data_IF_852240407619
#
_entry.id   IF_852240407619
#
_cell.length_a   1.000
_cell.length_b   1.000
_cell.length_c   1.000
_cell.angle_alpha   90.00
_cell.angle_beta   90.00
_cell.angle_gamma   90.00
#
_symmetry.space_group_name_H-M   'P 1'
#
loop_
_entity.id
_entity.type
_entity.pdbx_description
1 polymer ?
#
# COMPACT_ATOMS: atom_id res chain seq x y z
N UNK A 1 1.24 -23.84 -15.19
CA UNK A 1 0.28 -24.87 -15.50
C UNK A 1 -0.92 -24.27 -16.52
N UNK A 2 -1.89 -23.12 -16.18
CA UNK A 2 -2.41 -22.71 -16.54
C UNK A 2 -1.86 -21.85 -18.37
N UNK A 3 -0.96 -21.31 -18.61
CA UNK A 3 -0.90 -20.99 -19.61
C UNK A 3 -0.26 -21.64 -20.70
N UNK A 4 0.14 -22.80 -20.25
CA UNK A 4 1.08 -24.14 -20.68
C UNK A 4 -0.59 -24.86 -21.45
N UNK A 5 -1.51 -24.80 -20.63
CA UNK A 5 -2.61 -25.33 -21.27
C UNK A 5 -3.40 -25.35 -21.96
N UNK A 6 -3.87 -23.26 -22.15
CA UNK A 6 -3.94 -22.55 -23.37
C UNK A 6 -3.32 -22.49 -24.62
N UNK A 7 -2.18 -22.68 -24.36
CA UNK A 7 -1.57 -22.52 -25.85
C UNK A 7 -1.44 -24.02 -26.31
N UNK A 8 -1.49 -25.10 -25.47
CA UNK A 8 -1.69 -26.63 -26.30
C UNK A 8 -2.86 -26.59 -27.11
N UNK A 9 -4.28 -26.05 -25.88
CA UNK A 9 -5.46 -26.13 -26.49
C UNK A 9 -6.06 -25.10 -27.76
N UNK A 10 -5.12 -24.03 -27.86
CA UNK A 10 -5.47 -23.23 -29.01
C UNK A 10 -6.82 -22.78 -28.93
N UNK A 11 -7.58 -22.72 -27.52
CA UNK A 11 -8.71 -22.26 -27.50
C UNK A 11 -8.57 -21.06 -27.32
N UNK A 12 -7.66 -19.80 -26.92
CA UNK A 12 -7.75 -18.71 -26.41
C UNK A 12 -6.09 -17.85 -27.47
N UNK A 13 -6.54 -16.45 -27.81
CA UNK A 13 -5.41 -16.12 -28.11
C UNK A 13 -4.55 -15.69 -27.38
N UNK A 14 -3.46 -15.78 -27.29
CA UNK A 14 -2.25 -15.30 -26.57
C UNK A 14 -1.40 -14.17 -26.45
N UNK A 15 -1.75 -13.28 -25.90
CA UNK A 15 -1.11 -12.04 -25.80
C UNK A 15 0.34 -11.68 -26.13
N UNK A 16 0.88 -11.12 -27.09
CA UNK A 16 2.54 -11.48 -27.70
C UNK A 16 3.46 -11.27 -26.10
N UNK A 17 3.08 -10.40 -25.20
CA UNK A 17 3.97 -10.64 -24.05
C UNK A 17 3.84 -11.66 -23.57
N UNK A 18 2.98 -12.89 -23.36
CA UNK A 18 2.93 -13.98 -22.67
C UNK A 18 3.32 -14.98 -23.85
N UNK A 19 3.50 -15.00 -24.76
CA UNK A 19 3.41 -16.00 -25.50
C UNK A 19 5.49 -16.65 -25.67
N UNK A 20 6.58 -15.57 -25.65
CA UNK A 20 7.45 -16.15 -24.89
C UNK A 20 7.68 -16.83 -23.90
N UNK A 21 6.41 -16.77 -23.05
CA UNK A 21 6.83 -17.51 -21.55
C UNK A 21 6.21 -18.42 -21.88
N UNK A 22 4.52 -18.66 -23.11
CA UNK A 22 4.33 -20.11 -22.94
C UNK A 22 4.92 -21.15 -24.12
N UNK A 23 6.05 -20.45 -24.96
CA UNK A 23 7.30 -21.47 -26.08
C UNK A 23 8.31 -21.57 -24.94
N UNK A 24 8.59 -21.45 -24.12
CA UNK A 24 9.92 -21.81 -23.16
C UNK A 24 9.49 -23.47 -22.63
N UNK A 25 10.87 -24.57 -22.62
CA UNK A 25 10.78 -25.28 -22.43
C UNK A 25 11.40 -25.23 -20.87
N UNK A 26 11.23 -26.14 -19.83
CA UNK A 26 12.17 -25.55 -18.52
C UNK A 26 13.84 -25.82 -18.72
N UNK A 27 14.26 -25.68 -19.54
CA UNK A 27 15.57 -25.97 -20.38
C UNK A 27 16.31 -24.37 -20.57
N UNK A 28 15.15 -23.72 -20.90
CA UNK A 28 15.90 -22.29 -21.55
C UNK A 28 15.69 -20.85 -20.51
N UNK A 29 17.16 -21.44 -19.51
CA UNK A 29 17.54 -20.11 -18.94
C UNK A 29 18.28 -18.74 -20.06
N UNK A 30 17.48 -17.78 -19.05
CA UNK A 30 17.22 -15.88 -19.42
C UNK A 30 18.61 -15.92 -20.07
N UNK A 31 18.90 -15.96 -21.59
CA UNK A 31 20.59 -15.46 -22.19
C UNK A 31 20.03 -13.93 -22.16
N UNK A 32 21.17 -12.98 -21.23
CA UNK A 32 20.72 -11.84 -20.86
C UNK A 32 21.79 -10.87 -22.14
N UNK A 33 20.87 -10.02 -22.77
CA UNK A 33 21.65 -9.09 -23.66
C UNK A 33 21.04 -7.89 -23.14
N UNK A 34 22.17 -6.90 -22.85
CA UNK A 34 22.41 -5.32 -22.55
C UNK A 34 20.94 -3.93 -22.70
N UNK A 35 20.43 -4.69 -24.33
CA UNK A 35 20.02 -3.81 -24.38
C UNK A 35 17.81 -3.68 -24.87
N UNK A 36 17.97 -4.74 -23.48
CA UNK A 36 16.33 -5.22 -23.44
C UNK A 36 16.02 -5.41 -22.23
N UNK A 37 16.76 -4.51 -20.80
CA UNK A 37 16.08 -4.77 -19.36
C UNK A 37 14.98 -4.78 -18.92
N UNK A 38 14.19 -3.46 -19.64
CA UNK A 38 12.51 -3.28 -19.34
C UNK A 38 11.43 -4.41 -19.70
N UNK A 39 11.89 -5.01 -21.08
CA UNK A 39 11.35 -6.06 -21.48
C UNK A 39 11.49 -7.43 -20.65
N UNK A 40 12.47 -7.80 -19.85
CA UNK A 40 13.11 -8.49 -18.93
C UNK A 40 12.86 -8.65 -17.77
N UNK A 41 12.75 -7.59 -17.03
CA UNK A 41 12.02 -7.27 -15.68
C UNK A 41 10.34 -7.17 -15.73
N UNK A 42 9.65 -6.96 -17.09
CA UNK A 42 8.21 -7.36 -16.81
C UNK A 42 8.27 -9.12 -17.47
N UNK A 43 9.09 -9.58 -18.31
CA UNK A 43 8.96 -10.56 -18.28
C UNK A 43 9.19 -11.74 -17.04
N UNK A 44 9.96 -11.55 -16.23
CA UNK A 44 10.66 -12.14 -15.03
C UNK A 44 9.62 -11.89 -13.80
N UNK A 45 8.30 -10.65 -13.91
CA UNK A 45 7.93 -10.02 -13.15
C UNK A 45 6.03 -11.32 -13.93
N UNK A 46 6.39 -11.56 -14.65
CA UNK A 46 5.21 -12.41 -15.19
C UNK A 46 5.54 -13.97 -14.88
N UNK A 47 6.68 -13.99 -15.16
CA UNK A 47 7.08 -15.78 -14.83
C UNK A 47 6.73 -15.84 -12.98
N UNK A 48 7.05 -14.93 -11.95
CA UNK A 48 6.89 -15.31 -10.36
C UNK A 48 5.27 -15.21 -10.97
N UNK A 49 4.28 -13.85 -11.21
CA UNK A 49 3.29 -13.77 -11.07
C UNK A 49 2.67 -15.52 -11.47
N UNK A 50 2.81 -16.30 -12.79
CA UNK A 50 2.61 -17.54 -13.16
C UNK A 50 3.28 -18.54 -12.18
N UNK A 51 4.11 -18.51 -11.81
CA UNK A 51 4.30 -19.78 -10.66
C UNK A 51 3.99 -19.55 -9.19
N UNK A 52 3.07 -18.60 -9.36
CA UNK A 52 1.99 -18.53 -7.84
C UNK A 52 1.00 -19.63 -8.05
N UNK A 53 0.52 -19.88 -6.85
CA UNK A 53 -0.59 -21.10 -7.25
C UNK A 53 -2.56 -20.34 -7.31
N UNK A 54 -3.04 -21.23 -7.77
CA UNK A 54 -4.11 -20.57 -7.79
C UNK A 54 -5.12 -19.89 -6.51
N UNK A 55 -5.28 -20.29 -5.68
CA UNK A 55 -5.36 -19.84 -4.80
C UNK A 55 -5.16 -18.26 -4.35
N UNK A 56 -3.47 -17.93 -4.56
CA UNK A 56 -3.50 -16.54 -4.35
C UNK A 56 -4.59 -15.45 -5.64
N UNK A 57 -4.66 -16.07 -6.61
CA UNK A 57 -5.72 -15.41 -7.97
C UNK A 57 -6.96 -15.20 -7.13
N UNK A 58 -7.46 -16.35 -6.24
CA UNK A 58 -8.62 -15.89 -5.56
C UNK A 58 -8.54 -15.21 -4.67
N UNK A 59 -7.43 -14.78 -3.72
CA UNK A 59 -6.91 -14.18 -3.25
C UNK A 59 -7.49 -12.44 -3.57
N UNK A 60 -6.34 -12.22 -4.79
CA UNK A 60 -6.25 -11.44 -5.44
C UNK A 60 -7.74 -10.66 -6.27
N UNK A 61 -8.51 -11.56 -6.95
CA UNK A 61 -9.96 -11.04 -6.89
C UNK A 61 -10.59 -10.83 -6.34
N UNK A 62 -10.73 -11.50 -4.36
CA UNK A 62 -11.29 -10.95 -3.54
C UNK A 62 -10.72 -9.70 -2.80
N UNK A 63 -9.27 -9.55 -3.71
CA UNK A 63 -8.58 -7.80 -2.60
C UNK A 63 -9.25 -6.80 -3.68
N UNK A 64 -8.80 -6.80 -5.68
CA UNK A 64 -9.71 -6.02 -6.20
C UNK A 64 -11.19 -5.94 -6.46
N UNK A 65 -11.90 -7.19 -5.87
CA UNK A 65 -13.66 -7.20 -5.84
C UNK A 65 -13.99 -6.00 -4.97
N UNK A 66 -13.03 -5.85 -3.56
CA UNK A 66 -13.73 -5.08 -2.77
C UNK A 66 -14.05 -6.39 -1.74
N UNK A 67 -13.76 -7.41 -1.79
CA UNK A 67 -14.67 -8.10 -0.85
C UNK A 67 -13.37 -9.27 0.51
N UNK A 68 -12.14 -8.30 0.08
CA UNK A 68 -11.03 -8.36 1.08
C UNK A 68 -11.53 -7.90 2.65
N UNK A 69 -10.86 -8.11 3.43
CA UNK A 69 -10.79 -7.42 4.52
C UNK A 69 -9.55 -6.04 4.47
N UNK A 70 -8.55 -6.39 3.67
CA UNK A 70 -7.52 -5.38 3.19
C UNK A 70 -8.09 -4.32 1.72
N UNK A 71 -7.84 -2.80 2.02
CA UNK A 71 -8.44 -1.94 1.23
C UNK A 71 -7.54 -0.83 0.85
N UNK A 72 -7.16 0.13 -0.17
CA UNK A 72 -6.40 0.95 -0.59
C UNK A 72 -7.53 2.30 0.17
N UNK A 73 -6.88 3.41 0.54
CA UNK A 73 -7.63 4.59 0.64
C UNK A 73 -9.11 4.70 -0.12
N UNK A 74 -8.83 4.76 -1.41
CA UNK A 74 -9.92 5.06 -2.30
C UNK A 74 -10.72 4.16 -2.30
N UNK A 75 -10.58 2.50 -2.19
CA UNK A 75 -11.42 1.48 -2.77
C UNK A 75 -12.82 1.96 -1.29
N UNK A 76 -12.06 2.28 0.13
CA UNK A 76 -13.31 1.97 1.06
C UNK A 76 -14.10 3.59 1.10
N UNK A 77 -14.22 4.24 0.37
CA UNK A 77 -15.07 5.82 0.78
C UNK A 77 -16.45 5.21 0.68
N UNK A 78 -17.27 5.58 2.14
CA UNK A 78 -18.67 5.32 1.86
C UNK A 78 -18.85 3.93 2.54
N UNK A 79 -18.08 2.95 2.87
CA UNK A 79 -18.00 1.62 3.50
C UNK A 79 -17.64 2.22 4.98
N UNK A 80 -18.20 1.67 5.65
CA UNK A 80 -17.48 1.37 7.45
C UNK A 80 -18.14 -0.18 7.95
N UNK A 81 -16.98 -0.28 8.66
CA UNK A 81 -16.33 -1.37 9.05
C UNK A 81 -16.18 -2.06 10.88
N UNK A 82 -16.61 -2.92 11.40
CA UNK A 82 -16.59 -3.34 12.87
C UNK A 82 -15.22 -3.03 13.08
N UNK A 83 -14.15 -2.99 12.90
CA UNK A 83 -12.96 -3.20 13.86
C UNK A 83 -12.02 -3.12 12.12
N UNK A 84 -11.27 -1.67 12.31
CA UNK A 84 -10.20 -1.13 11.42
C UNK A 84 -8.63 -0.65 12.05
N UNK A 85 -7.61 -1.77 11.21
CA UNK A 85 -6.05 -1.56 11.68
C UNK A 85 -5.97 -0.66 10.10
N UNK A 86 -5.29 0.89 10.13
CA UNK A 86 -4.74 1.66 9.55
C UNK A 86 -3.27 1.37 9.80
N UNK A 87 -2.68 1.44 8.73
CA UNK A 87 -1.17 1.17 8.33
C UNK A 87 -0.93 2.64 8.12
N UNK A 88 0.10 3.35 8.32
CA UNK A 88 0.75 4.86 8.00
C UNK A 88 1.73 4.83 8.24
N UNK A 89 2.20 4.56 6.47
CA UNK A 89 3.56 4.38 6.07
C UNK A 89 3.53 5.46 4.92
N UNK A 90 4.87 6.27 5.01
CA UNK A 90 4.72 7.24 4.70
C UNK A 90 5.88 7.21 3.28
N UNK A 91 6.78 5.80 4.06
CA UNK A 91 7.79 5.99 2.70
C UNK A 91 7.21 4.98 2.02
N UNK A 92 6.64 3.71 1.90
CA UNK A 92 5.82 3.40 0.94
C UNK A 92 4.16 3.58 0.26
N UNK A 93 3.75 4.54 0.83
CA UNK A 93 3.46 5.42 0.71
C UNK A 93 3.74 6.43 -0.61
N UNK A 94 3.70 5.63 -2.11
CA UNK A 94 3.55 6.11 -3.40
C UNK A 94 3.55 7.33 -3.87
N UNK A 95 3.35 8.80 -2.72
CA UNK A 95 2.73 10.14 -3.60
C UNK A 95 2.78 10.84 -2.50
N UNK A 96 3.02 12.38 -3.17
CA UNK A 96 3.49 13.23 -2.25
C UNK A 96 2.23 13.96 -1.63
N UNK A 97 1.03 13.60 -1.62
CA UNK A 97 0.22 14.53 -1.73
C UNK A 97 -0.10 14.81 0.04
N UNK A 98 -0.11 13.20 0.41
CA UNK A 98 -0.58 13.19 1.96
C UNK A 98 1.05 13.10 2.73
N UNK A 99 1.14 13.45 3.71
CA UNK A 99 2.06 13.21 4.57
C UNK A 99 1.29 12.90 6.18
N UNK A 100 1.93 11.65 6.93
CA UNK A 100 1.49 11.51 8.02
C UNK A 100 2.34 11.76 9.38
N UNK A 101 3.56 11.93 8.97
CA UNK A 101 4.90 12.08 9.56
C UNK A 101 4.69 13.77 9.41
N UNK A 102 4.27 14.68 8.44
CA UNK A 102 4.03 16.19 8.69
C UNK A 102 2.71 16.24 9.70
N UNK A 103 1.96 15.75 9.65
CA UNK A 103 0.38 15.79 10.46
C UNK A 103 0.89 15.22 11.78
N UNK A 104 1.91 14.69 12.13
CA UNK A 104 1.84 13.99 13.52
C UNK A 104 3.58 14.96 14.06
N UNK A 105 3.71 15.68 13.38
CA UNK A 105 5.16 16.41 13.28
C UNK A 105 6.36 15.58 13.64
N UNK A 106 6.61 14.38 13.37
CA UNK A 106 8.02 14.10 12.85
C UNK A 106 8.47 14.48 11.85
N UNK A 107 7.86 14.93 10.98
CA UNK A 107 8.68 15.48 10.02
C UNK A 107 8.18 17.60 9.69
N UNK A 108 9.01 18.07 9.25
CA UNK A 108 8.98 19.34 9.43
C UNK A 108 8.01 19.63 8.06
N UNK A 109 7.30 20.73 8.14
CA UNK A 109 6.63 21.52 7.00
C UNK A 109 7.04 22.10 5.57
N UNK A 110 7.16 21.83 3.88
CA UNK A 110 8.14 22.42 2.93
C UNK A 110 7.56 23.50 2.82
N UNK A 111 8.39 24.03 2.34
CA UNK A 111 8.40 25.58 1.56
C UNK A 111 6.77 25.77 0.99
N UNK A 112 6.25 24.76 0.21
CA UNK A 112 5.19 24.69 -0.35
C UNK A 112 4.24 25.08 1.03
N UNK A 113 4.73 23.93 1.53
CA UNK A 113 3.36 24.42 3.07
C UNK A 113 2.78 25.64 3.92
N UNK A 114 4.75 26.17 3.84
CA UNK A 114 5.08 27.22 4.36
C UNK A 114 4.03 28.15 3.93
N UNK A 115 4.38 28.61 2.34
CA UNK A 115 3.50 29.41 1.53
C UNK A 115 2.30 29.10 1.66
N UNK A 116 1.68 28.10 1.56
CA UNK A 116 0.37 27.80 1.58
C UNK A 116 -0.62 28.43 2.53
N UNK A 117 -0.18 28.11 3.85
CA UNK A 117 -0.55 28.66 5.52
C UNK A 117 -0.45 30.19 5.25
N UNK A 118 0.95 30.95 4.56
CA UNK A 118 0.57 32.52 4.67
C UNK A 118 -0.66 32.69 3.75
N UNK A 119 -0.98 32.31 2.76
CA UNK A 119 -2.02 32.84 2.05
C UNK A 119 -3.14 32.13 2.15
N UNK A 120 -3.67 31.01 3.15
CA UNK A 120 -4.43 30.52 3.29
C UNK A 120 -4.85 29.84 2.63
N UNK A 121 -4.19 28.67 2.26
CA UNK A 121 -4.35 27.89 0.86
C UNK A 121 -4.08 26.76 1.63
N UNK A 122 -5.02 25.56 1.24
CA UNK A 122 -4.75 23.95 1.76
C UNK A 122 -3.07 23.36 1.35
N UNK A 123 -2.89 22.60 2.90
CA UNK A 123 -1.42 22.29 2.70
C UNK A 123 -1.35 20.92 2.84
N UNK A 124 -0.31 20.24 2.86
CA UNK A 124 -0.26 18.74 2.89
C UNK A 124 -0.77 18.08 4.54
N UNK A 125 -1.06 18.81 5.07
CA UNK A 125 -1.15 18.50 6.45
C UNK A 125 -2.79 18.76 6.90
N UNK A 126 -3.08 19.93 5.93
CA UNK A 126 -4.82 19.90 6.02
C UNK A 126 -5.71 18.45 5.30
N UNK A 127 -4.81 18.20 3.82
CA UNK A 127 -5.48 17.18 2.78
C UNK A 127 -5.54 15.77 4.26
N UNK A 128 -3.96 15.34 4.56
CA UNK A 128 -3.55 14.03 5.45
C UNK A 128 -4.89 14.00 6.94
N UNK A 129 -5.06 15.22 7.29
CA UNK A 129 -5.64 15.24 8.46
C UNK A 129 -7.26 15.25 7.85
N UNK A 130 -7.50 15.75 6.42
CA UNK A 130 -8.54 15.23 5.70
C UNK A 130 -8.91 13.69 5.79
N UNK A 131 -7.78 12.67 5.31
CA UNK A 131 -7.56 11.52 4.92
C UNK A 131 -7.50 11.14 6.32
N UNK A 132 -6.81 11.30 7.51
CA UNK A 132 -7.00 10.64 8.76
C UNK A 132 -8.33 10.21 9.35
N UNK A 133 -9.22 11.54 9.66
CA UNK A 133 -10.28 11.67 10.14
C UNK A 133 -10.96 10.42 9.40
N UNK A 134 -11.60 10.28 8.14
CA UNK A 134 -11.57 9.39 7.12
C UNK A 134 -11.26 8.14 7.55
N UNK A 135 -10.37 7.96 8.19
CA UNK A 135 -9.65 6.53 8.34
C UNK A 135 -10.61 6.20 9.25
N UNK A 136 -10.36 6.87 10.45
CA UNK A 136 -10.70 6.78 12.11
C UNK A 136 -12.32 6.64 12.28
N UNK A 137 -12.80 7.30 10.86
CA UNK A 137 -14.31 6.97 11.26
C UNK A 137 -14.97 6.12 10.65
N UNK A 138 -14.12 5.21 9.57
CA UNK A 138 -14.70 4.08 9.45
C UNK A 138 -14.91 2.71 10.18
N UNK A 139 -14.32 3.10 11.47
CA UNK A 139 -13.92 2.10 12.68
C UNK A 139 -15.57 2.11 13.43
N UNK A 140 -16.38 0.83 13.44
CA UNK A 140 -17.80 1.15 14.38
C UNK A 140 -17.32 0.70 15.96
N UNK A 141 -16.49 -0.03 15.85
CA UNK A 141 -15.99 -0.71 17.70
C UNK A 141 -14.86 -0.46 17.82
N UNK A 142 -13.71 -0.54 16.76
CA UNK A 142 -12.64 -0.90 17.05
C UNK A 142 -11.50 -0.38 16.11
N UNK A 143 -10.34 0.37 16.53
CA UNK A 143 -9.49 0.78 15.43
C UNK A 143 -8.53 0.76 16.65
N UNK A 144 -7.57 0.52 15.37
CA UNK A 144 -6.13 0.61 16.00
C UNK A 144 -4.99 0.82 14.68
N UNK A 145 -3.83 1.93 15.00
CA UNK A 145 -3.39 2.75 14.54
C UNK A 145 -1.64 2.32 14.58
N UNK A 146 -1.14 1.98 13.11
CA UNK A 146 0.00 1.09 13.58
C UNK A 146 0.78 2.38 12.67
N UNK A 147 1.55 3.72 12.73
CA UNK A 147 2.33 4.30 12.45
C UNK A 147 3.98 4.13 12.37
N UNK A 148 4.38 3.84 10.93
CA UNK A 148 5.63 3.79 11.11
C UNK A 148 6.21 5.41 11.19
N UNK A 149 7.50 5.69 11.94
CA UNK A 149 7.99 6.93 12.04
C UNK A 149 9.42 6.82 12.05
N UNK A 150 10.45 7.95 11.69
CA UNK A 150 11.42 7.77 12.51
C UNK A 150 12.02 8.99 13.49
N UNK A 151 10.44 8.93 14.02
CA UNK A 151 10.19 10.00 15.44
C UNK A 151 9.31 10.01 16.39
N UNK A 152 9.31 8.82 16.57
CA UNK A 152 8.14 8.50 17.64
C UNK A 152 7.89 8.94 18.54
N UNK A 153 9.16 9.74 19.65
CA UNK A 153 8.58 10.57 20.03
C UNK A 153 7.80 12.03 19.86
N UNK A 154 8.30 12.32 18.30
CA UNK A 154 7.41 13.40 18.08
C UNK A 154 5.74 13.02 17.49
N UNK A 155 5.71 11.92 17.23
CA UNK A 155 4.60 10.88 17.11
C UNK A 155 3.67 11.28 18.12
N UNK A 156 3.82 10.27 18.79
CA UNK A 156 3.54 9.90 20.24
C UNK A 156 3.03 11.92 21.11
N UNK A 157 3.46 12.24 21.00
CA UNK A 157 3.39 13.80 21.96
C UNK A 157 2.44 14.30 21.52
N UNK A 158 2.47 14.46 20.07
CA UNK A 158 1.52 15.05 18.60
C UNK A 158 0.11 14.64 19.35
N UNK A 159 0.03 13.30 19.48
CA UNK A 159 -1.24 12.36 19.41
C UNK A 159 -1.57 12.79 20.76
N UNK A 160 -1.42 12.55 22.04
CA UNK A 160 -1.12 12.92 23.06
C UNK A 160 -1.71 14.97 23.47
N UNK A 161 -0.77 15.64 22.98
CA UNK A 161 -1.28 17.08 22.66
C UNK A 161 -2.22 17.51 22.10
N UNK A 162 -3.12 17.01 21.44
CA UNK A 162 -4.02 16.96 20.22
C UNK A 162 -5.66 16.27 20.65
N UNK A 163 -4.97 15.41 21.79
CA UNK A 163 -5.95 14.81 22.27
C UNK A 163 -6.78 13.49 21.83
N UNK A 164 -5.52 13.30 20.45
CA UNK A 164 -5.99 12.00 19.47
C UNK A 164 -6.16 10.46 20.33
N UNK A 165 -5.54 10.33 21.03
CA UNK A 165 -4.61 9.09 22.01
C UNK A 165 -4.64 9.26 23.33
N UNK A 166 -5.05 8.87 24.48
CA UNK A 166 -4.57 8.96 25.49
C UNK A 166 -2.97 8.11 25.99
N UNK A 167 -2.53 8.45 26.88
CA UNK A 167 -0.95 7.75 27.02
C UNK A 167 -0.85 6.39 27.21
N UNK A 168 -1.67 5.89 27.53
CA UNK A 168 -1.68 4.35 27.77
C UNK A 168 -2.56 3.68 26.56
N UNK A 169 -2.61 3.99 26.08
CA UNK A 169 -3.35 3.56 24.60
C UNK A 169 -2.47 3.36 23.58
N UNK A 170 -0.87 4.09 23.35
CA UNK A 170 0.18 4.32 22.39
C UNK A 170 1.26 3.55 22.84
N UNK A 171 1.28 2.65 22.48
CA UNK A 171 2.59 1.46 22.28
C UNK A 171 3.80 1.58 21.13
N UNK A 172 4.80 2.21 21.85
CA UNK A 172 5.46 1.94 20.97
C UNK A 172 6.36 0.47 20.55
N UNK A 173 6.56 0.45 19.65
CA UNK A 173 7.30 -0.78 19.13
C UNK A 173 7.94 -2.13 19.82
N UNK A 174 8.99 -0.82 20.46
CA UNK A 174 10.09 -1.90 21.59
C UNK A 174 9.50 -2.37 22.72
N UNK A 175 8.05 -2.15 22.92
CA UNK A 175 7.20 -2.72 24.33
C UNK A 175 6.36 -3.58 23.65
N UNK A 176 6.38 -3.61 22.70
CA UNK A 176 5.52 -4.78 21.87
C UNK A 176 6.16 -6.08 21.82
N UNK A 177 6.73 -6.60 22.79
CA UNK A 177 7.09 -8.11 23.33
C UNK A 177 6.13 -9.13 22.41
N UNK A 178 6.87 -9.57 20.84
CA UNK A 178 5.85 -10.47 20.41
C UNK A 178 6.42 -11.94 21.35
N UNK A 179 4.87 -12.13 22.41
CA UNK A 179 4.94 -13.45 23.19
C UNK A 179 4.64 -14.43 22.08
#
# INVERSE_FOLDING_TARGET
DILNNIAKSKLFVIPDSLKVIAQRTDKDSVIVDDSSKDIDESIAAWDEALSTTFEKIIKYNDYISDKSMFGTHQGVKGLQFDRVLAILDDDEARGFLFSYEKLFGAKETSDTDKKNMKVGKETSIDRTRRLFYVICSRAMKSLAIVAYTNNVDAVKNTAIDNDWFTKDEILPLDLLAIK
#
